data_IF_777417152695
#
_entry.id   IF_777417152695
#
_cell.length_a   1.000
_cell.length_b   1.000
_cell.length_c   1.000
_cell.angle_alpha   90.00
_cell.angle_beta   90.00
_cell.angle_gamma   90.00
#
_symmetry.space_group_name_H-M   'P 1'
#
loop_
_entity.id
_entity.type
_entity.pdbx_description
1 polymer ?
#
# COMPACT_ATOMS: atom_id res chain seq x y z
N UNK A 1 -60.92 21.04 -14.61
CA UNK A 1 -59.57 20.52 -13.77
C UNK A 1 -59.86 20.70 -12.53
N UNK A 2 -60.39 19.35 -11.92
CA UNK A 2 -61.15 19.57 -10.78
C UNK A 2 -59.99 19.60 -9.77
N UNK A 3 -61.12 20.14 -8.39
CA UNK A 3 -60.25 20.79 -7.26
C UNK A 3 -59.66 19.15 -6.65
N UNK A 4 -60.35 18.16 -7.01
CA UNK A 4 -59.43 16.55 -6.34
C UNK A 4 -58.50 16.68 -7.15
N UNK A 5 -58.09 16.51 -8.60
CA UNK A 5 -57.46 16.15 -9.45
C UNK A 5 -55.97 16.47 -8.55
N UNK A 6 -56.38 18.69 -8.40
CA UNK A 6 -55.22 19.62 -7.91
C UNK A 6 -54.54 19.13 -6.76
N UNK A 7 -55.16 18.37 -5.62
CA UNK A 7 -55.28 17.83 -4.16
C UNK A 7 -54.59 17.23 -4.42
N UNK A 8 -54.21 15.72 -5.35
CA UNK A 8 -53.90 14.69 -6.06
C UNK A 8 -52.53 15.19 -5.97
N UNK A 9 -52.27 15.53 -7.22
CA UNK A 9 -50.82 16.43 -7.62
C UNK A 9 -50.61 17.17 -6.57
N UNK A 10 -50.47 17.74 -5.80
CA UNK A 10 -49.84 18.50 -4.86
C UNK A 10 -49.44 17.60 -3.59
N UNK A 11 -50.26 16.99 -3.13
CA UNK A 11 -50.06 15.70 -2.33
C UNK A 11 -48.75 14.67 -2.67
N UNK A 12 -48.64 14.44 -3.98
CA UNK A 12 -48.19 13.53 -4.93
C UNK A 12 -46.47 14.04 -4.79
N UNK A 13 -46.59 15.10 -5.44
CA UNK A 13 -45.45 16.26 -5.05
C UNK A 13 -44.62 16.37 -4.09
N UNK A 14 -45.42 16.97 -3.14
CA UNK A 14 -44.85 17.21 -1.48
C UNK A 14 -44.27 15.92 -1.12
N UNK A 15 -45.00 14.71 -1.24
CA UNK A 15 -44.55 13.43 -1.26
C UNK A 15 -43.02 13.10 -1.56
N UNK A 16 -42.86 13.09 -2.88
CA UNK A 16 -41.85 13.17 -3.88
C UNK A 16 -40.11 13.69 -3.70
N UNK A 17 -40.83 15.55 -3.47
CA UNK A 17 -40.27 16.14 -3.26
C UNK A 17 -39.34 15.80 -1.81
N UNK A 18 -40.28 15.42 -1.02
CA UNK A 18 -39.63 15.01 0.53
C UNK A 18 -38.27 13.83 0.64
N UNK A 19 -38.72 13.05 0.08
CA UNK A 19 -37.71 11.75 -0.93
C UNK A 19 -36.18 12.32 -1.33
N UNK A 20 -36.45 12.76 -2.60
CA UNK A 20 -35.71 13.55 -3.53
C UNK A 20 -34.75 14.57 -2.92
N UNK A 21 -35.04 15.42 -1.72
CA UNK A 21 -34.44 16.64 -1.56
C UNK A 21 -33.17 16.07 -0.60
N UNK A 22 -33.27 15.23 -0.10
CA UNK A 22 -31.89 13.84 0.83
C UNK A 22 -31.01 13.41 0.04
N UNK A 23 -31.32 13.22 -1.62
CA UNK A 23 -30.44 12.96 -2.31
C UNK A 23 -29.64 14.00 -3.33
N UNK A 24 -30.57 15.39 -3.27
CA UNK A 24 -29.94 16.02 -3.83
C UNK A 24 -28.58 16.90 -3.15
N UNK A 25 -28.76 16.59 -1.36
CA UNK A 25 -28.20 17.18 -0.60
C UNK A 25 -26.76 16.24 -0.55
N UNK A 26 -27.02 15.31 -0.40
CA UNK A 26 -25.80 14.63 -0.68
C UNK A 26 -25.48 14.15 -2.28
N UNK A 27 -26.05 14.53 -3.10
CA UNK A 27 -24.77 14.80 -4.53
C UNK A 27 -24.19 16.08 -4.10
N UNK A 28 -24.76 16.61 -3.87
CA UNK A 28 -23.97 18.30 -3.86
C UNK A 28 -23.41 18.75 -2.89
N UNK A 29 -23.47 17.86 -1.64
CA UNK A 29 -22.26 17.74 -0.98
C UNK A 29 -20.97 16.97 -1.24
N UNK A 30 -20.99 15.78 -2.15
CA UNK A 30 -20.54 14.95 -2.41
C UNK A 30 -19.64 15.66 -4.20
N UNK A 31 -20.17 16.43 -4.78
CA UNK A 31 -19.93 17.08 -5.99
C UNK A 31 -18.80 18.40 -5.03
N UNK A 32 -19.23 18.92 -3.87
CA UNK A 32 -18.19 19.95 -2.99
C UNK A 32 -17.60 19.37 -2.30
N UNK A 33 -16.69 17.82 -2.34
CA UNK A 33 -16.00 16.99 -1.78
C UNK A 33 -14.34 17.67 -3.13
N UNK A 34 -13.55 18.55 -2.94
CA UNK A 34 -12.88 18.69 -4.11
C UNK A 34 -11.81 17.57 -4.82
N UNK A 35 -12.05 17.28 -5.73
CA UNK A 35 -11.66 16.31 -7.04
C UNK A 35 -9.99 16.04 -6.47
N UNK A 36 -9.61 16.88 -5.99
CA UNK A 36 -8.43 16.76 -5.32
C UNK A 36 -8.52 15.71 -3.98
N UNK A 37 -9.06 16.08 -2.69
CA UNK A 37 -8.66 15.64 -1.65
C UNK A 37 -9.13 13.67 -2.10
N UNK A 38 -10.07 13.08 -3.03
CA UNK A 38 -10.48 12.65 -3.64
C UNK A 38 -9.39 11.09 -4.50
N UNK A 39 -8.49 12.34 -4.95
CA UNK A 39 -7.37 11.76 -6.23
C UNK A 39 -5.88 11.80 -5.00
N UNK A 40 -5.68 12.50 -3.66
CA UNK A 40 -5.16 11.93 -2.65
C UNK A 40 -5.61 11.09 -1.91
N UNK A 41 -7.02 10.85 -1.70
CA UNK A 41 -7.44 10.08 -0.66
C UNK A 41 -6.62 8.42 -1.71
N UNK A 42 -7.26 8.33 -2.45
CA UNK A 42 -6.95 7.24 -3.63
C UNK A 42 -5.58 6.81 -3.57
N UNK A 43 -4.35 8.05 -4.12
CA UNK A 43 -3.35 7.69 -4.04
C UNK A 43 -2.54 7.44 -2.83
N UNK A 44 -3.13 7.94 -1.43
CA UNK A 44 -2.92 7.24 -0.14
C UNK A 44 -3.29 6.03 0.04
N UNK A 45 -4.06 5.74 -0.27
CA UNK A 45 -4.83 3.68 -0.38
C UNK A 45 -3.71 3.09 -0.92
N UNK A 46 -3.65 3.59 -2.39
CA UNK A 46 -2.81 2.59 -3.30
C UNK A 46 -1.13 2.76 -2.72
N UNK A 47 -0.88 3.67 -2.16
CA UNK A 47 0.84 4.04 -1.41
C UNK A 47 0.49 2.91 -0.27
N UNK A 48 -0.36 2.76 0.35
CA UNK A 48 -0.55 2.29 1.84
C UNK A 48 -0.38 0.59 1.51
N UNK A 49 -1.02 0.19 0.08
CA UNK A 49 -1.42 -1.27 0.16
C UNK A 49 -0.04 -1.69 -0.81
N UNK A 50 0.75 -0.82 -1.66
CA UNK A 50 2.11 -1.35 -2.14
C UNK A 50 3.25 -1.24 -0.87
N UNK A 51 3.09 -0.48 0.13
CA UNK A 51 3.72 -0.38 1.48
C UNK A 51 3.50 -1.62 1.73
N UNK A 52 2.47 -1.97 1.96
CA UNK A 52 2.29 -3.48 3.09
C UNK A 52 2.57 -4.30 2.16
N UNK A 53 2.32 -4.41 0.47
CA UNK A 53 2.72 -5.54 0.12
C UNK A 53 4.37 -5.89 0.06
N UNK A 54 4.97 -4.95 -0.03
CA UNK A 54 6.44 -4.54 -0.25
C UNK A 54 7.07 -5.20 1.17
N UNK A 55 6.40 -4.64 2.05
CA UNK A 55 6.69 -5.13 3.56
C UNK A 55 6.61 -6.07 3.62
N UNK A 56 5.67 -6.95 4.03
CA UNK A 56 5.17 -7.83 4.15
C UNK A 56 5.07 -9.25 2.99
N UNK A 57 4.71 -9.14 1.75
CA UNK A 57 4.41 -10.12 1.21
C UNK A 57 5.27 -10.48 0.40
N UNK A 58 5.54 -9.44 -0.68
CA UNK A 58 6.72 -9.76 -1.94
C UNK A 58 7.59 -8.89 -2.44
N UNK A 59 8.84 -8.86 -2.13
CA UNK A 59 9.71 -8.06 -2.72
C UNK A 59 11.15 -8.35 -4.25
N UNK A 60 10.76 -7.48 -4.92
CA UNK A 60 11.75 -7.54 -5.70
C UNK A 60 12.86 -7.28 -5.38
N UNK A 61 14.02 -8.02 -6.11
CA UNK A 61 15.44 -7.62 -5.71
C UNK A 61 16.05 -7.59 -6.69
N UNK A 62 17.06 -7.38 -7.56
CA UNK A 62 18.17 -6.88 -8.06
C UNK A 62 19.53 -7.13 -7.43
N UNK A 63 20.35 -8.36 -8.22
CA UNK A 63 21.97 -9.18 -7.51
C UNK A 63 22.89 -8.08 -7.85
N UNK A 64 23.10 -7.37 -7.15
CA UNK A 64 24.14 -6.21 -7.35
C UNK A 64 25.69 -6.92 -7.77
N UNK A 65 26.25 -8.39 -7.07
CA UNK A 65 27.51 -8.76 -7.40
C UNK A 65 27.12 -10.53 -7.29
N UNK A 66 28.73 -10.64 -7.99
CA UNK A 66 28.73 -12.05 -8.54
C UNK A 66 28.94 -13.27 -7.63
N UNK A 67 28.80 -13.36 -6.41
CA UNK A 67 29.04 -14.49 -5.18
C UNK A 67 28.26 -15.32 -5.23
N UNK A 68 26.96 -15.31 -5.96
CA UNK A 68 25.92 -16.77 -5.86
C UNK A 68 26.55 -17.12 -7.65
N UNK A 69 27.44 -16.52 -8.49
CA UNK A 69 27.36 -17.37 -9.56
C UNK A 69 28.19 -19.09 -9.37
N UNK A 70 27.52 -20.25 -10.11
CA UNK A 70 27.05 -19.44 -11.39
C UNK A 70 25.64 -20.05 -10.94
N UNK A 71 24.53 -20.18 -10.36
CA UNK A 71 23.29 -20.34 -9.79
C UNK A 71 22.78 -19.31 -10.47
N UNK A 72 23.12 -17.71 -9.73
CA UNK A 72 22.59 -16.40 -10.27
C UNK A 72 23.76 -15.66 -11.13
N UNK A 73 23.09 -14.21 -11.70
CA UNK A 73 23.94 -13.75 -12.38
C UNK A 73 23.75 -12.45 -11.53
N UNK A 74 24.68 -11.60 -11.99
CA UNK A 74 24.46 -10.08 -11.49
C UNK A 74 23.39 -9.61 -12.72
N UNK A 75 22.22 -8.65 -11.86
CA UNK A 75 21.13 -8.38 -13.06
C UNK A 75 20.17 -8.83 -13.09
N UNK A 76 20.31 -10.37 -12.51
CA UNK A 76 19.23 -11.45 -12.23
C UNK A 76 18.14 -10.79 -10.75
N UNK A 77 16.82 -10.80 -11.40
CA UNK A 77 15.53 -9.83 -10.83
C UNK A 77 14.49 -11.15 -10.55
N UNK A 78 14.82 -11.42 -8.49
CA UNK A 78 14.18 -11.89 -7.80
C UNK A 78 13.12 -11.24 -7.45
N UNK A 79 11.95 -12.74 -7.30
CA UNK A 79 11.32 -12.32 -6.13
C UNK A 79 10.93 -13.20 -5.21
N UNK A 80 11.01 -12.11 -3.47
CA UNK A 80 11.08 -13.50 -2.77
C UNK A 80 10.15 -12.86 -2.19
N UNK A 81 9.61 -14.15 -1.62
CA UNK A 81 8.33 -14.18 -0.83
C UNK A 81 8.73 -14.31 0.68
N UNK A 82 8.22 -13.22 1.79
CA UNK A 82 8.92 -12.74 3.10
C UNK A 82 7.63 -13.78 4.03
N UNK A 83 6.57 -13.83 3.43
CA UNK A 83 5.86 -15.18 4.38
C UNK A 83 6.13 -15.85 4.90
N UNK A 84 7.25 -16.36 4.50
CA UNK A 84 7.32 -18.37 4.49
C UNK A 84 8.35 -17.91 6.17
N UNK A 85 9.52 -17.08 5.88
CA UNK A 85 10.48 -17.19 6.56
C UNK A 85 10.20 -16.34 7.62
N UNK A 86 8.83 -15.56 7.92
CA UNK A 86 8.74 -14.59 8.83
C UNK A 86 9.39 -12.90 8.33
N UNK A 87 8.38 -12.61 7.98
CA UNK A 87 8.29 -10.70 7.66
C UNK A 87 8.72 -10.09 8.82
N UNK A 88 9.58 -9.15 8.81
CA UNK A 88 10.24 -8.48 9.51
C UNK A 88 8.95 -7.22 10.14
N UNK A 89 8.62 -6.87 11.06
CA UNK A 89 7.57 -5.47 10.96
C UNK A 89 8.18 -4.78 11.57
N UNK A 90 9.43 -4.39 12.09
CA UNK A 90 10.12 -2.87 12.50
C UNK A 90 11.97 -3.40 11.96
N UNK A 91 11.93 -2.67 11.14
CA UNK A 91 13.54 -2.34 10.48
C UNK A 91 14.29 -3.07 11.91
N UNK A 92 15.69 -3.82 12.05
CA UNK A 92 16.69 -4.49 12.97
C UNK A 92 15.77 -4.17 14.53
N UNK A 93 14.71 -4.71 14.66
CA UNK A 93 14.13 -5.10 16.25
C UNK A 93 13.13 -5.93 16.11
N UNK A 94 12.46 -6.50 14.92
CA UNK A 94 11.46 -7.45 15.48
C UNK A 94 10.78 -8.28 14.32
N UNK A 95 11.22 -9.73 14.20
CA UNK A 95 10.50 -10.66 13.23
C UNK A 95 9.71 -11.38 13.77
N UNK A 96 8.83 -11.36 12.73
CA UNK A 96 7.96 -12.33 13.22
C UNK A 96 8.40 -14.12 12.76
N UNK A 97 7.49 -15.08 13.57
CA UNK A 97 7.67 -16.17 13.59
C UNK A 97 7.60 -16.72 12.87
N UNK A 98 8.37 -17.17 11.62
CA UNK A 98 8.43 -18.19 10.16
C UNK A 98 7.21 -19.30 10.40
N UNK A 99 6.85 -19.75 9.35
CA UNK A 99 6.05 -20.52 8.72
C UNK A 99 6.90 -21.74 9.03
N UNK A 100 7.78 -22.17 8.10
CA UNK A 100 9.04 -22.67 8.43
C UNK A 100 10.02 -22.31 8.46
N UNK A 101 11.04 -23.07 8.69
CA UNK A 101 12.49 -23.08 8.65
C UNK A 101 13.06 -23.05 7.15
N UNK A 102 14.10 -22.56 6.70
CA UNK A 102 15.02 -22.75 5.67
C UNK A 102 15.82 -24.38 5.69
N UNK A 103 15.19 -24.48 4.58
CA UNK A 103 16.23 -25.94 4.29
C UNK A 103 17.34 -26.01 3.50
N UNK A 104 18.35 -26.97 3.44
CA UNK A 104 19.31 -27.18 2.41
C UNK A 104 18.69 -26.83 0.92
N UNK A 105 19.97 -26.36 0.12
CA UNK A 105 19.27 -25.72 -0.98
C UNK A 105 17.98 -24.52 -1.11
N UNK A 106 17.64 -23.94 -0.32
CA UNK A 106 17.03 -22.85 -0.48
C UNK A 106 18.04 -21.42 -0.76
N UNK A 107 17.67 -20.55 -1.06
CA UNK A 107 18.19 -19.57 -1.51
C UNK A 107 17.28 -18.10 -0.46
N UNK A 108 18.14 -17.96 0.24
CA UNK A 108 17.51 -16.82 1.32
C UNK A 108 17.99 -15.55 1.60
N UNK A 109 17.41 -14.53 1.39
CA UNK A 109 17.70 -13.51 2.03
C UNK A 109 18.03 -12.82 3.26
N UNK A 110 19.12 -12.70 3.62
CA UNK A 110 18.84 -12.17 5.06
C UNK A 110 20.13 -10.78 5.21
N UNK A 111 19.83 -9.97 6.55
CA UNK A 111 19.96 -8.83 6.86
C UNK A 111 21.22 -9.40 7.09
N UNK A 112 22.95 -8.37 7.25
CA UNK A 112 24.01 -8.65 7.67
C UNK A 112 23.57 -8.34 9.02
N UNK A 113 24.30 -9.05 9.80
CA UNK A 113 24.17 -8.65 11.54
C UNK A 113 25.31 -7.85 11.66
N UNK A 114 26.03 -7.30 10.74
CA UNK A 114 27.10 -6.19 11.57
C UNK A 114 26.93 -4.88 11.19
N UNK A 115 25.62 -4.56 10.26
CA UNK A 115 24.47 -3.08 9.73
C UNK A 115 24.82 -3.01 10.89
N UNK A 116 25.20 -1.70 11.83
CA UNK A 116 24.96 -0.43 12.54
C UNK A 116 24.03 0.56 11.86
N UNK A 117 22.95 0.02 12.48
CA UNK A 117 21.76 1.18 12.13
C UNK A 117 21.71 2.69 12.74
N UNK A 118 21.37 3.79 11.86
CA UNK A 118 21.83 5.35 12.54
C UNK A 118 20.91 5.44 12.96
N UNK A 119 19.86 4.39 13.85
CA UNK A 119 18.65 4.52 14.17
C UNK A 119 17.03 4.63 13.78
N UNK A 120 16.38 3.85 14.16
CA UNK A 120 14.80 3.18 14.22
C UNK A 120 14.40 4.43 13.18
N UNK A 121 14.18 5.85 13.61
CA UNK A 121 13.38 6.84 12.83
C UNK A 121 14.07 6.69 11.04
N UNK A 122 15.47 6.70 11.00
CA UNK A 122 16.01 6.64 9.47
C UNK A 122 15.39 6.09 9.01
N UNK A 123 15.83 4.59 9.89
CA UNK A 123 15.75 3.08 8.50
C UNK A 123 14.18 3.28 8.28
N UNK A 124 13.42 3.74 8.86
CA UNK A 124 11.50 3.87 8.84
C UNK A 124 11.58 5.09 7.25
N UNK A 125 12.01 5.52 7.43
CA UNK A 125 12.28 6.93 6.57
C UNK A 125 12.71 6.59 5.03
N UNK A 126 14.06 5.95 5.14
CA UNK A 126 14.66 5.86 4.02
C UNK A 126 13.81 4.44 3.67
N UNK A 127 13.43 3.47 4.23
CA UNK A 127 12.93 2.69 3.27
C UNK A 127 11.30 2.79 2.85
N UNK A 128 10.92 3.85 3.55
CA UNK A 128 9.42 4.27 3.10
C UNK A 128 10.06 5.15 1.54
N UNK A 129 11.01 6.21 1.70
CA UNK A 129 11.41 6.85 0.28
C UNK A 129 11.63 5.68 -0.56
N UNK A 130 12.79 4.76 -0.05
CA UNK A 130 13.12 3.58 -1.37
C UNK A 130 11.93 2.54 -2.13
N UNK A 131 10.72 2.40 -0.77
CA UNK A 131 9.53 1.85 -1.52
C UNK A 131 8.96 3.06 -2.20
N UNK A 132 8.92 3.92 -1.88
CA UNK A 132 7.62 4.80 -3.03
C UNK A 132 8.34 5.08 -4.21
N UNK A 133 10.05 5.40 -4.15
CA UNK A 133 10.95 5.83 -5.34
C UNK A 133 11.26 4.88 -6.36
N UNK A 134 10.63 3.08 -5.95
CA UNK A 134 10.79 2.03 -7.26
C UNK A 134 11.53 1.78 -7.00
N UNK A 135 12.72 1.82 -5.96
CA UNK A 135 13.83 0.89 -5.62
C UNK A 135 14.74 1.99 -6.65
N UNK A 136 14.59 3.27 -6.73
CA UNK A 136 15.38 3.79 -7.43
C UNK A 136 16.54 4.14 -6.44
N UNK A 137 16.01 4.95 -5.24
CA UNK A 137 17.41 6.29 -4.52
C UNK A 137 17.14 4.89 -3.58
N UNK A 138 18.77 4.29 -3.10
CA UNK A 138 19.27 4.05 -2.13
C UNK A 138 20.03 4.90 -1.09
N UNK A 139 19.28 5.62 -0.82
CA UNK A 139 20.58 6.87 -0.09
C UNK A 139 21.86 5.87 1.31
N UNK A 140 21.72 4.87 1.26
CA UNK A 140 22.60 4.20 2.18
C UNK A 140 23.69 3.40 1.05
N UNK A 141 23.89 3.58 0.08
CA UNK A 141 25.16 3.48 -0.66
C UNK A 141 25.95 4.15 -1.15
N UNK A 142 27.22 3.92 0.39
CA UNK A 142 28.38 4.38 0.44
C UNK A 142 29.22 3.30 0.23
#
# INVERSE_FOLDING_TARGET
MDIVTAKLISFTEKILTYRDRSRYIKKEKAKNLHPFFEWLHAFLWAAGVVLLLNQYLFQAYVIPSPSMTPALKIQDRLLVNKLIYGPELIPSLFKLPGLTTPKRQDIILFENPEYHSRGAFFDISQRLIFMLSLSLIDIDKE
#
